data_IF_766865453928
#
_entry.id   IF_766865453928
#
_cell.length_a   1.000
_cell.length_b   1.000
_cell.length_c   1.000
_cell.angle_alpha   90.00
_cell.angle_beta   90.00
_cell.angle_gamma   90.00
#
_symmetry.space_group_name_H-M   'P 1'
#
loop_
_entity.id
_entity.type
_entity.pdbx_description
1 polymer ?
#
# COMPACT_ATOMS: atom_id res chain seq x y z
N UNK A 1 -30.65 -1.15 19.46
CA UNK A 1 -30.67 -2.32 18.94
C UNK A 1 -29.54 -2.23 17.72
N UNK A 2 -29.03 -3.15 16.96
CA UNK A 2 -28.10 -2.83 16.30
C UNK A 2 -29.20 -3.46 15.22
N UNK A 3 -29.04 -2.49 14.14
CA UNK A 3 -30.10 -3.55 12.56
C UNK A 3 -28.95 -4.63 12.52
N UNK A 4 -29.88 -5.77 11.84
CA UNK A 4 -29.09 -6.83 11.64
C UNK A 4 -29.08 -6.91 10.03
N UNK A 5 -27.75 -7.16 9.26
CA UNK A 5 -27.68 -6.98 7.90
C UNK A 5 -27.84 -8.74 7.53
N UNK A 6 -29.53 -8.82 6.73
CA UNK A 6 -29.74 -9.42 6.65
C UNK A 6 -29.27 -10.93 5.60
N UNK A 7 -28.84 -10.34 4.66
CA UNK A 7 -27.95 -10.90 3.42
C UNK A 7 -26.17 -11.19 3.18
N UNK A 8 -25.94 -11.88 2.52
CA UNK A 8 -24.74 -11.63 2.03
C UNK A 8 -24.24 -11.15 0.79
N UNK A 9 -23.14 -10.43 0.87
CA UNK A 9 -23.03 -9.42 -0.24
C UNK A 9 -21.46 -8.61 -0.39
N UNK A 10 -21.35 -7.90 -0.97
CA UNK A 10 -20.00 -6.64 -1.06
C UNK A 10 -20.72 -5.66 -0.98
N UNK A 11 -19.77 -4.91 -0.31
CA UNK A 11 -19.88 -3.48 -0.16
C UNK A 11 -19.19 -2.51 -0.45
N UNK A 12 -18.92 -1.73 -1.21
CA UNK A 12 -17.52 -1.06 -2.10
C UNK A 12 -17.92 0.13 -1.12
N UNK A 13 -16.37 0.46 -0.53
CA UNK A 13 -16.46 1.67 0.63
C UNK A 13 -15.45 2.53 -0.03
N UNK A 14 -15.32 3.53 -0.92
CA UNK A 14 -14.39 4.59 -0.49
C UNK A 14 -13.96 4.87 0.71
N UNK A 15 -12.98 4.35 0.98
CA UNK A 15 -12.15 4.78 2.28
C UNK A 15 -11.78 6.13 2.47
N UNK A 16 -11.98 6.64 3.43
CA UNK A 16 -11.28 8.06 3.60
C UNK A 16 -9.72 8.20 4.03
N UNK A 17 -9.30 8.66 3.96
CA UNK A 17 -7.71 9.13 3.99
C UNK A 17 -7.63 9.28 5.81
N UNK A 18 -6.34 8.85 6.77
CA UNK A 18 -6.48 9.11 8.14
C UNK A 18 -7.32 7.94 8.86
N UNK A 19 -7.78 7.16 8.66
CA UNK A 19 -8.58 5.72 8.78
C UNK A 19 -8.12 4.20 8.31
N UNK A 20 -7.50 3.41 9.05
CA UNK A 20 -7.14 1.79 8.97
C UNK A 20 -7.85 1.43 8.21
N UNK A 21 -7.94 0.25 7.43
CA UNK A 21 -8.94 -0.86 6.82
C UNK A 21 -9.63 -1.41 7.89
N UNK A 22 -9.39 -1.86 8.86
CA UNK A 22 -9.80 -2.09 9.89
C UNK A 22 -10.66 -1.34 10.83
N UNK A 23 -10.45 -0.06 10.78
CA UNK A 23 -11.14 1.08 11.39
C UNK A 23 -12.32 1.01 10.99
N UNK A 24 -12.49 0.91 9.50
CA UNK A 24 -13.67 0.91 8.57
C UNK A 24 -15.10 -0.50 8.72
N UNK A 25 -13.71 -1.62 9.32
CA UNK A 25 -14.69 -2.98 9.53
C UNK A 25 -15.44 -2.35 11.20
N UNK A 26 -14.68 -1.82 11.70
CA UNK A 26 -14.69 -1.42 13.37
C UNK A 26 -16.81 -0.40 13.53
N UNK A 27 -16.15 0.74 12.18
CA UNK A 27 -16.94 1.42 12.26
C UNK A 27 -18.85 0.43 11.69
N UNK A 28 -19.19 0.16 10.39
CA UNK A 28 -20.03 -0.87 10.12
C UNK A 28 -20.20 -1.95 10.77
N UNK A 29 -19.54 -2.49 11.94
CA UNK A 29 -20.03 -3.19 13.38
C UNK A 29 -20.47 -2.74 14.36
N UNK A 30 -20.21 -1.63 14.41
CA UNK A 30 -21.03 -0.47 15.63
C UNK A 30 -22.16 0.09 14.83
N UNK A 31 -22.56 0.10 13.82
CA UNK A 31 -24.02 0.58 13.11
C UNK A 31 -24.57 -0.60 12.94
N UNK A 32 -24.05 -1.68 12.52
CA UNK A 32 -24.74 -3.05 12.10
C UNK A 32 -24.29 -4.31 12.93
N UNK A 33 -25.24 -5.21 12.89
CA UNK A 33 -24.82 -6.66 13.13
C UNK A 33 -24.57 -7.67 12.12
N UNK A 34 -23.54 -8.43 11.84
CA UNK A 34 -22.79 -9.09 10.97
C UNK A 34 -22.57 -10.85 11.65
N UNK A 35 -23.15 -11.57 11.07
CA UNK A 35 -22.39 -12.74 11.41
C UNK A 35 -20.67 -12.62 10.99
N UNK A 36 -20.40 -12.57 9.89
CA UNK A 36 -19.05 -12.28 9.75
C UNK A 36 -18.96 -11.09 8.57
N UNK A 37 -18.03 -10.47 8.77
CA UNK A 37 -17.37 -9.10 7.88
C UNK A 37 -15.93 -9.08 7.63
N UNK A 38 -15.31 -8.73 5.91
CA UNK A 38 -13.68 -8.86 6.05
C UNK A 38 -13.81 -8.04 5.09
N UNK A 39 -12.66 -7.81 4.69
CA UNK A 39 -11.83 -7.01 3.43
C UNK A 39 -10.83 -7.56 2.68
N UNK A 40 -11.03 -7.49 1.36
CA UNK A 40 -10.11 -7.49 0.57
C UNK A 40 -9.23 -6.78 0.07
N UNK A 41 -7.85 -6.71 0.20
CA UNK A 41 -6.75 -5.83 0.38
C UNK A 41 -6.49 -4.81 1.65
N UNK A 42 -5.75 -4.54 1.82
CA UNK A 42 -5.62 -3.71 3.16
C UNK A 42 -4.70 -2.23 2.15
N UNK A 43 -5.44 -0.85 2.68
CA UNK A 43 -4.89 0.20 2.50
C UNK A 43 -4.48 0.58 3.92
N UNK A 44 -3.32 1.61 3.02
CA UNK A 44 -2.73 2.15 4.73
C UNK A 44 -3.46 3.40 5.11
N UNK A 45 -3.27 3.85 6.50
CA UNK A 45 -4.04 4.92 6.77
C UNK A 45 -4.12 6.55 5.71
N UNK A 46 -3.14 6.73 5.52
CA UNK A 46 -2.89 7.92 4.32
C UNK A 46 -3.60 7.61 2.90
N UNK A 47 -3.18 6.51 2.89
CA UNK A 47 -3.95 5.93 1.36
C UNK A 47 -5.70 6.12 1.56
N UNK A 48 -6.49 6.30 0.43
CA UNK A 48 -7.96 6.57 0.14
C UNK A 48 -8.27 5.95 -0.76
N UNK A 49 -9.61 5.49 -1.24
CA UNK A 49 -10.27 4.89 -2.27
C UNK A 49 -10.96 3.49 -1.81
N UNK A 50 -10.67 3.01 -2.92
CA UNK A 50 -11.81 1.40 -2.70
C UNK A 50 -11.46 0.15 -2.10
N UNK A 51 -12.15 -0.15 -0.98
CA UNK A 51 -12.19 -0.80 -0.15
C UNK A 51 -13.27 -1.82 -0.22
N UNK A 52 -12.66 -2.83 -0.53
CA UNK A 52 -13.75 -4.30 -1.50
C UNK A 52 -14.48 -4.71 0.38
N UNK A 53 -15.30 -5.05 1.00
CA UNK A 53 -15.74 -5.40 1.81
C UNK A 53 -16.81 -6.43 1.51
N UNK A 54 -16.86 -7.76 2.18
CA UNK A 54 -17.60 -8.96 1.81
C UNK A 54 -18.19 -9.16 3.23
N UNK A 55 -19.52 -9.31 3.24
CA UNK A 55 -20.36 -9.68 4.26
C UNK A 55 -20.86 -11.37 4.36
N UNK A 56 -21.22 -11.62 5.51
CA UNK A 56 -21.64 -13.40 5.90
C UNK A 56 -20.90 -14.29 4.56
N UNK A 57 -21.41 -14.94 3.81
CA UNK A 57 -21.09 -15.77 3.05
C UNK A 57 -20.13 -15.30 1.91
N UNK A 58 -20.03 -14.01 1.69
CA UNK A 58 -19.05 -13.17 0.60
C UNK A 58 -17.75 -13.13 1.33
N UNK A 59 -17.44 -13.51 2.48
CA UNK A 59 -16.36 -13.46 2.96
C UNK A 59 -15.55 -14.87 2.54
N UNK A 60 -15.92 -15.09 2.53
CA UNK A 60 -14.98 -17.25 1.80
C UNK A 60 -14.57 -16.71 0.24
N UNK A 61 -15.48 -15.66 -0.54
CA UNK A 61 -14.73 -15.33 -1.45
C UNK A 61 -13.45 -14.34 -1.86
N UNK A 62 -13.40 -13.74 -0.65
CA UNK A 62 -12.30 -13.13 -0.13
C UNK A 62 -10.75 -13.20 -0.79
N UNK A 63 -10.47 -14.66 -0.56
CA UNK A 63 -9.20 -14.62 -1.05
C UNK A 63 -9.15 -15.03 -2.98
N UNK A 64 -10.03 -15.07 -3.79
CA UNK A 64 -10.11 -15.03 -4.59
C UNK A 64 -9.75 -13.28 -5.56
N UNK A 65 -10.22 -12.77 -4.82
CA UNK A 65 -10.29 -11.25 -5.24
C UNK A 65 -8.94 -10.22 -5.25
N UNK A 66 -8.07 -11.39 -4.16
CA UNK A 66 -6.99 -11.44 -4.22
C UNK A 66 -5.95 -11.68 -5.62
N UNK A 67 -6.18 -12.07 -6.46
CA UNK A 67 -6.01 -12.72 -8.10
C UNK A 67 -6.39 -11.44 -8.98
N UNK A 68 -6.87 -10.44 -8.77
CA UNK A 68 -7.33 -9.21 -9.74
C UNK A 68 -6.36 -8.37 -9.31
N UNK A 69 -5.94 -7.71 -10.23
CA UNK A 69 -5.16 -6.58 -10.48
C UNK A 69 -6.04 -5.41 -9.55
N UNK A 70 -4.87 -4.54 -9.18
CA UNK A 70 -4.99 -3.14 -8.52
C UNK A 70 -4.50 -2.13 -9.25
N UNK A 71 -4.62 -0.88 -9.21
CA UNK A 71 -4.76 0.33 -9.78
C UNK A 71 -4.76 0.85 -8.53
N UNK A 72 -3.76 1.92 -8.41
CA UNK A 72 -3.15 3.25 -7.58
C UNK A 72 -2.53 4.53 -8.24
N UNK A 73 -2.98 5.14 -7.39
CA UNK A 73 -2.12 6.30 -7.93
C UNK A 73 -1.37 6.79 -6.70
N UNK A 74 -0.12 7.02 -7.39
CA UNK A 74 0.97 7.31 -5.69
C UNK A 74 1.43 8.75 -5.95
N UNK A 75 1.48 9.67 -4.76
CA UNK A 75 2.48 10.74 -5.22
C UNK A 75 3.75 10.16 -4.81
N UNK A 76 5.23 10.70 -4.98
CA UNK A 76 6.36 10.11 -4.87
C UNK A 76 7.26 11.36 -4.43
N UNK A 77 7.30 11.89 -3.39
CA UNK A 77 8.05 13.10 -2.69
C UNK A 77 9.62 12.57 -2.70
N UNK A 78 10.16 13.21 -3.45
CA UNK A 78 11.83 13.07 -3.40
C UNK A 78 12.59 14.22 -1.95
N UNK A 79 13.81 13.58 -1.84
CA UNK A 79 14.59 14.48 -1.21
C UNK A 79 14.77 14.01 0.17
N UNK A 80 13.46 13.36 0.58
CA UNK A 80 13.58 12.78 1.95
C UNK A 80 13.47 11.05 2.47
N UNK A 81 13.66 10.59 3.35
CA UNK A 81 12.95 8.92 3.55
C UNK A 81 12.70 9.04 4.65
N UNK A 82 11.45 7.71 5.59
CA UNK A 82 10.72 7.81 6.35
C UNK A 82 11.33 6.58 6.71
N UNK A 83 10.45 5.91 7.96
CA UNK A 83 10.89 4.36 8.27
C UNK A 83 9.86 3.95 7.96
N UNK A 84 8.37 4.36 7.43
CA UNK A 84 7.26 3.61 7.10
C UNK A 84 7.38 3.48 5.46
N UNK A 85 8.43 4.72 4.62
CA UNK A 85 8.02 4.71 3.43
C UNK A 85 7.44 5.36 3.30
N UNK A 86 6.19 6.24 3.61
CA UNK A 86 5.12 7.29 3.67
C UNK A 86 5.30 8.94 4.80
N UNK A 87 4.24 9.26 4.47
CA UNK A 87 4.40 10.89 5.17
C UNK A 87 3.74 10.23 6.36
N UNK A 88 3.08 9.08 6.96
CA UNK A 88 2.94 8.95 8.18
C UNK A 88 4.31 8.98 9.37
N UNK A 89 4.97 8.70 8.83
CA UNK A 89 6.31 8.00 9.19
C UNK A 89 7.72 9.40 9.82
N UNK A 90 8.30 8.97 10.83
CA UNK A 90 9.58 10.03 11.06
C UNK A 90 10.69 9.92 10.19
N UNK A 91 11.18 11.45 9.58
CA UNK A 91 11.97 11.32 8.74
C UNK A 91 13.33 10.59 9.22
N UNK A 92 14.18 10.04 8.04
CA UNK A 92 15.49 8.89 8.75
C UNK A 92 16.32 9.52 7.78
N UNK A 93 16.34 10.20 6.85
CA UNK A 93 17.57 11.16 5.92
C UNK A 93 16.41 11.83 5.37
N UNK A 94 17.10 13.56 4.87
CA UNK A 94 17.19 14.38 4.29
C UNK A 94 18.32 14.99 3.02
N UNK A 95 17.94 14.56 2.33
CA UNK A 95 19.22 14.76 0.77
C UNK A 95 18.96 15.64 0.12
N UNK A 96 19.49 16.47 -0.45
CA UNK A 96 19.13 17.79 -1.75
C UNK A 96 18.87 16.50 -3.06
N UNK A 97 17.74 17.02 -3.59
CA UNK A 97 17.23 16.37 -5.11
C UNK A 97 18.47 16.42 -5.96
N UNK A 98 18.93 15.49 -6.71
CA UNK A 98 19.74 15.20 -7.62
C UNK A 98 19.33 15.20 -9.19
N UNK A 99 18.89 14.29 -9.38
CA UNK A 99 18.50 13.98 -10.82
C UNK A 99 17.17 14.74 -11.35
N UNK A 100 17.76 14.80 -12.50
CA UNK A 100 16.18 15.59 -13.60
C UNK A 100 15.38 14.54 -14.00
N UNK A 101 14.13 15.41 -13.82
CA UNK A 101 13.03 14.54 -14.14
C UNK A 101 12.98 13.75 -15.47
N UNK A 102 13.76 13.62 -16.12
CA UNK A 102 13.77 13.21 -17.79
C UNK A 102 14.49 11.78 -16.89
N UNK A 103 15.30 11.50 -16.04
CA UNK A 103 15.96 10.60 -15.96
C UNK A 103 15.32 9.54 -15.00
N UNK A 104 14.61 10.17 -14.21
CA UNK A 104 13.66 9.34 -13.55
C UNK A 104 12.41 8.82 -14.54
N UNK A 105 11.88 9.53 -15.36
CA UNK A 105 10.62 9.06 -16.31
C UNK A 105 11.58 7.62 -16.92
N UNK A 106 12.76 7.68 -17.16
CA UNK A 106 13.82 6.47 -17.93
C UNK A 106 13.50 4.92 -16.61
N UNK A 107 13.97 5.57 -15.70
CA UNK A 107 13.97 4.44 -14.46
C UNK A 107 12.41 3.79 -13.90
N UNK A 108 12.08 4.70 -14.19
CA UNK A 108 10.33 4.21 -13.84
C UNK A 108 10.41 3.24 -14.62
N UNK A 109 10.47 2.79 -16.17
CA UNK A 109 10.29 1.74 -17.38
C UNK A 109 10.72 0.52 -16.55
N UNK A 110 11.87 0.31 -15.86
CA UNK A 110 12.08 -0.46 -15.55
C UNK A 110 11.47 -1.46 -14.79
N UNK A 111 10.41 -1.04 -13.85
CA UNK A 111 9.98 -1.33 -13.10
C UNK A 111 8.72 -2.18 -13.75
N UNK A 112 8.17 -2.27 -15.23
CA UNK A 112 7.36 -3.04 -15.78
C UNK A 112 7.67 -4.42 -15.43
N UNK A 113 6.77 -5.26 -15.82
CA UNK A 113 6.61 -6.55 -15.67
C UNK A 113 7.39 -7.17 -14.11
N UNK A 114 7.65 -8.60 -13.96
CA UNK A 114 8.09 -9.36 -12.26
C UNK A 114 9.77 -9.10 -12.01
N UNK A 115 9.26 -8.62 -10.88
CA UNK A 115 10.60 -7.93 -10.27
C UNK A 115 10.54 -8.68 -8.93
N UNK A 116 11.63 -8.76 -7.67
CA UNK A 116 11.85 -8.78 -6.47
C UNK A 116 11.50 -7.43 -5.73
N UNK A 117 10.54 -7.36 -4.87
CA UNK A 117 10.23 -6.16 -4.21
C UNK A 117 10.43 -6.43 -2.44
N UNK A 118 10.85 -5.55 -1.97
CA UNK A 118 11.31 -5.68 -0.36
C UNK A 118 10.08 -5.50 0.02
N UNK A 119 9.80 -6.56 0.79
CA UNK A 119 8.73 -6.12 2.31
C UNK A 119 9.16 -5.57 3.18
N UNK A 120 8.52 -4.22 3.28
CA UNK A 120 8.28 -3.43 3.96
C UNK A 120 8.47 -3.57 6.07
N UNK A 121 9.19 -3.21 6.31
CA UNK A 121 9.09 -3.43 8.08
C UNK A 121 7.72 -3.09 8.59
N UNK A 122 6.83 -1.93 8.04
CA UNK A 122 5.73 -1.71 8.41
C UNK A 122 4.90 -2.91 7.90
N UNK A 123 4.57 -3.64 7.67
CA UNK A 123 3.37 -4.30 6.87
C UNK A 123 2.76 -5.19 7.55
N UNK A 124 1.65 -5.95 6.92
CA UNK A 124 1.11 -7.29 7.42
C UNK A 124 1.45 -8.44 7.21
N UNK A 125 3.25 -8.31 6.90
CA UNK A 125 3.91 -9.99 6.51
C UNK A 125 4.08 -10.50 7.50
N UNK A 126 3.77 -11.62 7.62
CA UNK A 126 3.98 -12.61 8.95
C UNK A 126 5.25 -13.40 8.88
N UNK A 127 6.20 -13.21 10.30
CA UNK A 127 6.89 -14.19 9.96
C UNK A 127 7.22 -15.23 11.56
N UNK A 128 7.49 -16.21 11.60
CA UNK A 128 7.05 -17.11 12.50
C UNK A 128 5.62 -17.06 13.67
N UNK A 129 4.38 -16.40 12.49
CA UNK A 129 3.46 -16.06 13.27
C UNK A 129 3.21 -14.75 13.58
N UNK A 130 4.36 -13.88 13.55
CA UNK A 130 4.01 -12.09 14.10
C UNK A 130 4.44 -11.66 13.29
N UNK A 131 3.32 -10.84 13.08
CA UNK A 131 3.57 -9.35 12.05
C UNK A 131 4.86 -8.35 12.23
N UNK A 132 5.25 -8.38 11.08
CA UNK A 132 6.15 -7.43 10.75
C UNK A 132 6.03 -5.88 11.29
N UNK A 133 5.11 -5.40 11.08
CA UNK A 133 4.53 -4.51 11.79
C UNK A 133 4.67 -4.58 13.59
N UNK A 134 4.62 -5.39 13.90
CA UNK A 134 4.36 -5.69 15.70
C UNK A 134 6.07 -5.70 15.89
N UNK A 135 6.76 -6.41 14.90
CA UNK A 135 8.45 -6.57 15.37
C UNK A 135 8.90 -4.44 15.18
N UNK A 136 8.90 -3.96 13.74
CA UNK A 136 9.31 -3.17 14.07
C UNK A 136 8.63 -1.94 14.99
N UNK A 137 7.76 -2.15 15.72
CA UNK A 137 7.33 -1.25 16.99
C UNK A 137 8.06 -1.41 17.76
N UNK A 138 8.18 -2.59 18.23
CA UNK A 138 9.09 -2.92 19.23
C UNK A 138 10.69 -2.55 18.63
N UNK A 139 11.14 -2.39 17.76
CA UNK A 139 12.44 -1.72 17.35
C UNK A 139 13.32 -3.21 17.16
N UNK A 140 12.84 -4.65 17.13
CA UNK A 140 13.71 -6.14 17.03
C UNK A 140 14.12 -5.85 15.32
N UNK A 141 14.95 -6.43 14.98
CA UNK A 141 15.75 -6.65 13.60
C UNK A 141 15.04 -7.48 13.21
N UNK A 142 14.34 -7.29 12.01
CA UNK A 142 13.66 -7.86 10.74
C UNK A 142 14.76 -8.37 9.72
N UNK A 143 14.98 -9.50 9.28
CA UNK A 143 15.60 -9.73 8.21
C UNK A 143 14.56 -9.53 7.39
N UNK A 144 15.50 -8.96 6.11
CA UNK A 144 15.26 -8.59 4.65
C UNK A 144 14.73 -9.84 4.26
N UNK A 145 13.68 -9.67 3.63
CA UNK A 145 12.64 -10.25 2.61
C UNK A 145 11.85 -9.81 1.75
N UNK A 146 12.00 -10.36 0.30
CA UNK A 146 11.52 -9.81 -0.84
C UNK A 146 10.66 -10.93 -1.20
N UNK A 147 9.82 -10.21 -2.21
CA UNK A 147 8.74 -11.37 -3.25
C UNK A 147 8.60 -10.97 -4.45
N UNK A 148 8.10 -12.08 -5.15
CA UNK A 148 8.15 -11.65 -6.66
C UNK A 148 6.51 -11.14 -6.77
N UNK A 149 7.28 -9.76 -7.14
CA UNK A 149 5.71 -8.84 -7.59
C UNK A 149 5.77 -8.45 -9.00
N UNK A 150 4.33 -7.91 -9.96
CA UNK A 150 4.16 -7.95 -11.46
C UNK A 150 3.21 -6.53 -11.27
N UNK A 151 4.30 -5.11 -12.21
CA UNK A 151 3.77 -4.50 -12.73
C UNK A 151 3.39 -4.38 -14.03
N UNK A 152 2.13 -4.32 -14.62
CA UNK A 152 1.50 -4.43 -15.72
C UNK A 152 1.99 -3.17 -16.53
N UNK A 153 1.41 -2.07 -15.86
CA UNK A 153 1.64 -0.25 -16.59
C UNK A 153 2.52 0.63 -15.49
N UNK A 154 2.64 1.83 -15.97
CA UNK A 154 3.23 2.48 -14.93
C UNK A 154 2.90 3.92 -16.16
N UNK A 155 2.21 5.45 -15.67
CA UNK A 155 1.82 6.13 -16.42
C UNK A 155 2.23 7.49 -15.50
N UNK A 156 2.79 8.39 -15.32
CA UNK A 156 3.56 9.65 -14.76
C UNK A 156 2.65 10.87 -15.25
N UNK A 157 1.59 10.89 -14.55
CA UNK A 157 0.67 11.86 -14.61
C UNK A 157 0.88 13.30 -14.44
N UNK A 158 2.13 13.33 -13.13
CA UNK A 158 2.92 14.78 -13.06
C UNK A 158 4.25 14.75 -13.08
N UNK A 159 5.04 15.61 -13.01
CA UNK A 159 6.45 15.64 -12.30
C UNK A 159 6.86 17.15 -12.29
N UNK A 160 7.49 16.76 -11.46
CA UNK A 160 8.65 17.92 -10.99
C UNK A 160 10.18 17.70 -10.52
N UNK A 161 10.99 18.49 -9.99
CA UNK A 161 11.63 18.47 -9.14
C UNK A 161 11.92 17.64 -7.90
N UNK A 162 10.73 17.87 -7.24
CA UNK A 162 10.46 17.50 -6.11
C UNK A 162 9.59 16.27 -5.70
N UNK A 163 8.65 16.15 -7.21
CA UNK A 163 7.35 15.26 -6.61
C UNK A 163 7.37 14.72 -8.03
N UNK A 164 6.79 13.06 -7.89
CA UNK A 164 6.15 12.83 -8.97
C UNK A 164 4.90 12.01 -8.82
N UNK A 165 3.43 12.36 -9.41
CA UNK A 165 2.41 11.70 -9.98
C UNK A 165 2.37 10.21 -10.33
N UNK A 166 2.16 9.01 -10.15
CA UNK A 166 2.18 7.92 -11.05
C UNK A 166 1.04 7.39 -11.04
N UNK A 167 0.48 6.99 -11.67
CA UNK A 167 -0.86 5.87 -11.97
C UNK A 167 -0.09 4.34 -12.40
N UNK A 168 -0.15 3.39 -11.75
CA UNK A 168 0.25 2.20 -11.64
C UNK A 168 -0.91 0.95 -11.33
N UNK A 169 -0.46 -0.13 -12.52
CA UNK A 169 -1.15 -1.16 -12.70
C UNK A 169 -0.71 -2.47 -12.06
N UNK A 170 -1.05 -2.64 -10.72
CA UNK A 170 -0.09 -4.28 -10.61
C UNK A 170 -0.73 -5.28 -10.11
N UNK A 171 -0.46 -6.52 -9.87
CA UNK A 171 -1.05 -7.53 -9.17
C UNK A 171 -1.07 -7.40 -7.79
N UNK A 172 -2.18 -8.19 -6.95
CA UNK A 172 -1.98 -8.17 -5.63
C UNK A 172 -1.01 -8.46 -4.78
N UNK A 173 -0.62 -8.12 -4.08
CA UNK A 173 0.82 -8.11 -3.03
C UNK A 173 1.50 -7.16 -2.84
N UNK A 174 1.40 -5.73 -4.18
CA UNK A 174 2.44 -5.48 -4.41
C UNK A 174 2.35 -4.30 -3.05
N UNK A 175 3.03 -3.98 -2.56
CA UNK A 175 3.87 -2.31 -2.07
C UNK A 175 4.27 -1.00 -2.19
N UNK A 176 2.99 -0.20 -2.49
CA UNK A 176 3.16 0.99 -3.46
C UNK A 176 4.24 1.86 -2.70
N UNK A 177 4.89 1.81 -1.28
CA UNK A 177 5.66 2.39 -0.64
C UNK A 177 6.96 2.21 -0.75
N UNK A 178 6.79 0.52 -1.25
CA UNK A 178 8.39 -0.05 -1.19
C UNK A 178 8.45 0.66 -2.74
N UNK A 179 8.30 0.33 -3.45
CA UNK A 179 7.66 0.97 -4.83
C UNK A 179 8.67 2.58 -5.03
N UNK A 180 7.92 3.15 -3.91
CA UNK A 180 8.86 4.76 -4.04
C UNK A 180 9.93 4.46 -3.60
N UNK A 181 10.14 4.24 -2.20
CA UNK A 181 11.29 3.94 -1.86
C UNK A 181 12.33 3.46 -2.91
N UNK A 182 12.29 2.12 -3.40
CA UNK A 182 13.13 1.47 -4.24
C UNK A 182 13.51 2.29 -5.89
N UNK A 183 12.25 2.64 -5.97
CA UNK A 183 12.23 3.46 -8.01
C UNK A 183 13.30 4.54 -7.55
N UNK A 184 13.53 5.34 -6.02
CA UNK A 184 13.89 6.59 -5.67
C UNK A 184 15.61 6.05 -5.82
N UNK A 185 15.60 5.18 -5.10
CA UNK A 185 17.15 4.85 -4.47
C UNK A 185 18.14 4.11 -6.09
N UNK A 186 17.04 3.59 -7.19
CA UNK A 186 17.96 2.79 -8.28
C UNK A 186 18.17 4.10 -9.09
N UNK A 187 17.44 5.46 -8.33
CA UNK A 187 17.72 6.66 -9.48
C UNK A 187 19.19 7.68 -8.86
N UNK A 188 19.77 6.82 -7.89
CA UNK A 188 20.46 7.93 -7.02
C UNK A 188 19.68 9.03 -5.89
N UNK A 189 18.50 9.00 -5.89
CA UNK A 189 17.68 9.57 -5.21
C UNK A 189 16.86 9.05 -3.88
N UNK A 190 16.37 9.87 -3.08
CA UNK A 190 15.65 9.01 -1.68
C UNK A 190 14.23 9.80 -2.32
N UNK A 191 13.02 8.83 -1.43
CA UNK A 191 11.25 9.37 -1.45
C UNK A 191 10.98 8.48 -0.37
N UNK A 192 9.84 9.20 -0.01
CA UNK A 192 8.52 8.43 0.21
C UNK A 192 7.66 8.38 -0.87
N UNK A 193 6.41 7.59 -0.28
CA UNK A 193 4.92 8.23 -0.60
C UNK A 193 3.86 8.99 0.34
N UNK A 194 3.46 9.88 -0.29
CA UNK A 194 2.85 10.33 -0.27
C UNK A 194 0.98 10.64 -0.22
#
# INVERSE_FOLDING_TARGET
MKEKFPSSGWLLIDKPEGIESFGVIRKLKFLYSFNKIGFAGTLDPLASGLLLIGINKATKKIPNIHQYQKSYEVEIRFGASTNTLDSEGRFLKMNPIGHKTIDRINHLKKYIGAYQQKIPDFSAHKLKGKNFYELARKNEKIEERYKKVSVQSLKVLLSSTSKMNVELHCHSGFYVRAFAEEFANSSGDIAYAS
#
